data_IF_728003936904
#
_entry.id   IF_728003936904
#
_cell.length_a   1.000
_cell.length_b   1.000
_cell.length_c   1.000
_cell.angle_alpha   90.00
_cell.angle_beta   90.00
_cell.angle_gamma   90.00
#
_symmetry.space_group_name_H-M   'P 1'
#
loop_
_entity.id
_entity.type
_entity.pdbx_description
1 polymer ?
#
# COMPACT_ATOMS: atom_id res chain seq x y z
N UNK A 1 -41.77 18.51 53.57
CA UNK A 1 -42.14 18.66 51.80
C UNK A 1 -41.58 17.81 51.32
N UNK A 2 -40.41 16.40 51.48
CA UNK A 2 -39.55 15.69 51.03
C UNK A 2 -39.83 14.13 51.47
N UNK A 3 -41.17 13.85 50.96
CA UNK A 3 -41.08 11.99 51.10
C UNK A 3 -42.69 12.05 50.10
N UNK A 4 -42.91 12.16 49.35
CA UNK A 4 -44.06 11.95 48.15
C UNK A 4 -43.28 12.00 46.94
N UNK A 5 -41.43 11.21 46.45
CA UNK A 5 -41.47 10.87 45.37
C UNK A 5 -40.46 9.58 45.39
N UNK A 6 -40.95 8.90 46.39
CA UNK A 6 -40.18 7.41 46.69
C UNK A 6 -40.98 6.37 47.18
N UNK A 7 -41.22 5.82 45.25
CA UNK A 7 -41.41 4.22 45.04
C UNK A 7 -42.78 4.05 44.81
N UNK A 8 -42.28 4.09 43.10
CA UNK A 8 -43.61 3.98 42.41
C UNK A 8 -43.04 2.28 41.85
N UNK A 9 -43.88 1.63 41.56
CA UNK A 9 -43.58 0.20 41.36
C UNK A 9 -42.92 -0.20 39.76
N UNK A 10 -43.40 0.46 38.90
CA UNK A 10 -43.56 0.70 37.45
C UNK A 10 -41.65 0.77 36.86
N UNK A 11 -41.10 1.61 37.91
CA UNK A 11 -39.65 1.97 37.43
C UNK A 11 -38.82 0.82 37.49
N UNK A 12 -39.14 -0.21 38.73
CA UNK A 12 -38.05 -1.16 38.63
C UNK A 12 -38.37 -2.05 37.24
N UNK A 13 -39.63 -2.25 36.66
CA UNK A 13 -39.91 -3.15 35.42
C UNK A 13 -39.46 -2.23 34.24
N UNK A 14 -39.16 -0.89 34.10
CA UNK A 14 -38.57 0.11 33.56
C UNK A 14 -36.75 -0.09 33.17
N UNK A 15 -36.37 -0.62 34.08
CA UNK A 15 -34.84 -0.39 34.58
C UNK A 15 -34.45 -1.94 34.23
N UNK A 16 -35.44 -3.20 34.39
CA UNK A 16 -35.29 -4.08 34.28
C UNK A 16 -35.08 -4.55 32.39
N UNK A 17 -36.56 -3.49 31.95
CA UNK A 17 -36.45 -3.32 30.20
C UNK A 17 -35.15 -2.80 29.82
N UNK A 18 -35.09 -1.79 30.00
CA UNK A 18 -33.60 -0.89 29.46
C UNK A 18 -32.20 -2.21 29.93
N UNK A 19 -32.24 -2.92 30.94
CA UNK A 19 -31.32 -3.34 30.91
C UNK A 19 -31.07 -4.75 30.48
N UNK A 20 -32.53 -5.28 30.03
CA UNK A 20 -32.67 -6.70 28.92
C UNK A 20 -32.80 -5.96 27.56
N UNK A 21 -32.80 -4.99 27.07
CA UNK A 21 -32.69 -3.85 25.74
C UNK A 21 -31.26 -3.96 25.24
N UNK A 22 -30.58 -3.82 26.50
CA UNK A 22 -29.17 -3.12 26.53
C UNK A 22 -28.24 -4.71 26.04
N UNK A 23 -28.67 -5.85 26.63
CA UNK A 23 -28.19 -7.35 27.20
C UNK A 23 -28.49 -7.44 25.36
N UNK A 24 -29.69 -7.27 24.61
CA UNK A 24 -30.24 -7.71 23.53
C UNK A 24 -29.37 -7.00 22.39
N UNK A 25 -28.87 -5.62 22.32
CA UNK A 25 -28.24 -4.84 21.46
C UNK A 25 -26.90 -5.17 21.51
N UNK A 26 -26.20 -5.56 22.75
CA UNK A 26 -25.16 -6.32 22.94
C UNK A 26 -24.45 -7.35 21.88
N UNK A 27 -25.37 -8.05 22.32
CA UNK A 27 -25.49 -9.72 21.68
C UNK A 27 -25.88 -9.74 19.79
N UNK A 28 -26.70 -8.67 19.17
CA UNK A 28 -27.12 -8.53 18.16
C UNK A 28 -25.97 -7.59 17.56
N UNK A 29 -25.05 -7.16 18.20
CA UNK A 29 -23.99 -6.46 17.60
C UNK A 29 -22.90 -7.72 17.60
N UNK A 30 -22.92 -8.52 18.49
CA UNK A 30 -21.83 -9.36 18.45
C UNK A 30 -22.03 -10.40 17.68
N UNK A 31 -23.50 -11.49 17.52
CA UNK A 31 -23.79 -11.99 16.44
C UNK A 31 -23.77 -11.72 15.05
N UNK A 32 -23.86 -10.00 14.98
CA UNK A 32 -23.79 -9.11 13.38
C UNK A 32 -22.06 -9.44 13.03
N UNK A 33 -21.25 -8.53 13.76
CA UNK A 33 -19.83 -9.06 13.92
C UNK A 33 -19.28 -9.86 13.41
N UNK A 34 -19.83 -11.36 14.28
CA UNK A 34 -19.47 -12.63 13.45
C UNK A 34 -20.07 -12.79 12.39
N UNK A 35 -21.44 -12.37 12.32
CA UNK A 35 -22.14 -12.97 10.94
C UNK A 35 -21.42 -12.28 9.52
N UNK A 36 -21.18 -10.50 9.63
CA UNK A 36 -20.25 -10.13 8.79
C UNK A 36 -18.86 -10.37 8.49
N UNK A 37 -17.88 -11.11 9.93
CA UNK A 37 -16.36 -11.43 9.79
C UNK A 37 -16.80 -12.75 8.76
N UNK A 38 -17.99 -13.80 9.40
CA UNK A 38 -18.28 -15.37 8.36
C UNK A 38 -18.50 -14.71 7.06
N UNK A 39 -19.06 -13.98 6.59
CA UNK A 39 -19.66 -13.01 5.70
C UNK A 39 -18.45 -12.48 4.47
N UNK A 40 -17.60 -12.02 4.97
CA UNK A 40 -16.10 -11.68 4.79
C UNK A 40 -15.06 -12.88 4.16
N UNK A 41 -15.47 -13.75 5.48
CA UNK A 41 -14.69 -14.99 5.03
C UNK A 41 -15.35 -16.30 4.10
N UNK A 42 -16.51 -16.00 3.71
CA UNK A 42 -17.58 -16.89 2.51
C UNK A 42 -17.45 -15.71 1.52
N UNK A 43 -17.15 -14.85 1.57
CA UNK A 43 -17.07 -13.80 -0.21
C UNK A 43 -15.27 -14.13 -0.44
N UNK A 44 -14.68 -14.35 0.60
CA UNK A 44 -13.14 -14.66 0.47
C UNK A 44 -13.14 -16.21 -0.36
N UNK A 45 -14.19 -17.13 0.51
CA UNK A 45 -13.32 -18.77 -0.04
C UNK A 45 -14.08 -18.55 -1.37
N UNK A 46 -15.29 -17.98 -1.66
CA UNK A 46 -16.27 -18.51 -2.99
C UNK A 46 -15.34 -18.11 -4.33
N UNK A 47 -14.55 -16.64 -4.41
CA UNK A 47 -14.10 -16.29 -5.89
C UNK A 47 -12.97 -16.74 -5.80
N UNK A 48 -12.64 -17.75 -6.60
CA UNK A 48 -11.39 -18.26 -7.18
C UNK A 48 -10.78 -17.45 -7.91
N UNK A 49 -10.56 -16.63 -7.79
CA UNK A 49 -10.00 -15.41 -8.85
C UNK A 49 -8.60 -15.80 -8.75
N UNK A 50 -7.74 -15.97 -9.19
CA UNK A 50 -6.30 -16.26 -9.56
C UNK A 50 -5.71 -15.29 -9.53
N UNK A 51 -4.87 -14.92 -8.15
CA UNK A 51 -3.63 -13.96 -7.81
C UNK A 51 -5.02 -12.65 -7.01
N UNK A 52 -6.66 -12.82 -6.35
CA UNK A 52 -6.94 -11.94 -5.86
C UNK A 52 -6.51 -11.98 -3.96
N UNK A 53 -6.03 -12.90 -3.66
CA UNK A 53 -5.53 -13.08 -2.03
C UNK A 53 -4.50 -12.10 -2.36
N UNK A 54 -3.38 -12.24 -3.60
CA UNK A 54 -2.08 -11.96 -3.75
C UNK A 54 -2.36 -10.33 -3.44
N UNK A 55 -3.42 -9.94 -4.59
CA UNK A 55 -3.71 -8.64 -4.67
C UNK A 55 -4.53 -7.82 -2.80
N UNK A 56 -5.47 -8.06 -2.78
CA UNK A 56 -5.77 -7.56 -1.20
C UNK A 56 -4.89 -8.06 -0.12
N UNK A 57 -3.47 -8.24 0.01
CA UNK A 57 -2.58 -8.80 1.08
C UNK A 57 -1.52 -7.76 0.12
N UNK A 58 -1.70 -7.05 -0.66
CA UNK A 58 -0.45 -5.82 -1.37
C UNK A 58 -1.39 -4.87 -0.91
N UNK A 59 -2.90 -4.87 -1.04
CA UNK A 59 -3.22 -3.54 -1.01
C UNK A 59 -3.42 -3.38 0.58
N UNK A 60 -3.69 -4.14 1.72
CA UNK A 60 -3.49 -4.06 3.14
C UNK A 60 -2.32 -3.50 3.59
N UNK A 61 -1.39 -4.13 3.24
CA UNK A 61 0.25 -3.45 3.36
C UNK A 61 0.67 -2.49 3.00
N UNK A 62 0.27 -2.33 1.87
CA UNK A 62 0.40 -0.95 1.17
C UNK A 62 -0.36 0.17 2.14
N UNK A 63 -1.42 0.08 2.39
CA UNK A 63 -2.09 0.96 3.39
C UNK A 63 -1.55 0.77 4.75
N UNK A 64 -1.20 -0.27 5.12
CA UNK A 64 -0.82 0.07 6.31
C UNK A 64 0.49 0.34 6.58
N UNK A 65 1.64 0.25 5.86
CA UNK A 65 2.89 0.65 5.94
C UNK A 65 2.97 2.18 5.39
N UNK A 66 2.43 2.38 4.31
CA UNK A 66 2.51 4.18 3.87
C UNK A 66 2.32 5.17 5.04
N UNK A 67 1.60 5.06 5.90
CA UNK A 67 1.18 6.19 6.72
C UNK A 67 3.00 6.40 7.66
N UNK A 68 3.55 5.36 7.72
CA UNK A 68 4.55 5.30 8.51
C UNK A 68 5.43 6.37 8.01
N UNK A 69 5.50 5.54 6.37
CA UNK A 69 6.96 6.20 5.03
C UNK A 69 7.00 7.92 5.01
N UNK A 70 5.53 7.89 4.65
CA UNK A 70 5.12 9.99 5.23
C UNK A 70 5.44 10.54 6.23
N UNK A 71 5.61 9.31 7.02
CA UNK A 71 5.83 10.37 8.95
C UNK A 71 8.04 10.44 8.53
N UNK A 72 8.36 9.87 7.86
CA UNK A 72 9.74 10.16 7.47
C UNK A 72 10.07 10.90 6.19
N UNK A 73 9.24 11.74 5.84
CA UNK A 73 9.19 12.71 5.02
C UNK A 73 10.08 12.17 3.27
N UNK A 74 9.86 10.44 3.26
CA UNK A 74 10.05 10.12 2.34
C UNK A 74 9.88 10.25 0.81
N UNK A 75 10.15 10.23 -0.22
CA UNK A 75 8.98 10.12 -1.70
C UNK A 75 8.36 9.16 -1.16
N UNK A 76 6.96 9.04 -1.64
CA UNK A 76 6.03 8.03 -1.58
C UNK A 76 6.21 6.93 -2.73
N UNK A 77 7.11 7.47 -3.36
CA UNK A 77 7.11 6.16 -4.68
C UNK A 77 8.26 5.11 -4.22
N UNK A 78 9.10 6.15 -3.18
CA UNK A 78 10.01 5.22 -2.46
C UNK A 78 9.53 3.80 -1.51
N UNK A 79 8.59 4.49 -0.68
CA UNK A 79 7.75 3.58 0.10
C UNK A 79 6.99 2.68 -0.11
N UNK A 80 6.50 2.99 -2.03
CA UNK A 80 5.46 1.49 -2.72
C UNK A 80 7.02 0.94 -3.00
N UNK A 81 8.55 1.11 -3.40
CA UNK A 81 8.71 0.39 -3.68
C UNK A 81 9.62 -0.68 -2.89
N UNK A 82 9.48 -0.02 -1.75
CA UNK A 82 10.42 -0.84 -0.16
C UNK A 82 9.39 -1.63 0.24
N UNK A 83 7.96 -2.08 0.20
CA UNK A 83 6.76 -2.04 0.74
C UNK A 83 7.02 -3.14 -0.39
N UNK A 84 7.20 -2.86 -1.62
CA UNK A 84 6.99 -4.41 -2.75
C UNK A 84 8.02 -5.33 -2.71
N UNK A 85 9.36 -4.61 -2.61
CA UNK A 85 10.96 -5.27 -1.99
C UNK A 85 10.67 -6.15 -0.85
N UNK A 86 9.61 -5.41 0.25
CA UNK A 86 9.89 -5.94 1.92
C UNK A 86 8.85 -7.71 1.23
N UNK A 87 7.39 -7.38 0.79
CA UNK A 87 6.54 -8.31 0.72
C UNK A 87 6.90 -9.44 -0.56
N UNK A 88 7.76 -9.21 -1.16
CA UNK A 88 8.17 -9.60 -2.77
C UNK A 88 8.83 -11.09 -2.11
N UNK A 89 9.21 -12.09 -2.82
CA UNK A 89 10.25 -13.37 -2.52
C UNK A 89 11.27 -13.07 -2.01
N UNK A 90 12.30 -11.80 -2.04
CA UNK A 90 13.27 -11.89 -0.99
C UNK A 90 13.05 -11.14 0.19
N UNK A 91 11.68 -10.82 0.55
CA UNK A 91 11.72 -10.41 1.94
C UNK A 91 11.25 -11.15 2.59
N UNK A 92 9.84 -11.11 3.20
CA UNK A 92 8.98 -11.87 4.21
C UNK A 92 8.44 -12.96 3.07
N UNK A 93 8.74 -12.64 1.71
CA UNK A 93 8.39 -14.00 0.63
C UNK A 93 6.76 -14.30 1.02
N UNK A 94 5.80 -13.07 1.32
CA UNK A 94 4.37 -13.39 1.29
C UNK A 94 3.58 -13.60 0.18
N UNK A 95 4.38 -13.52 -0.80
CA UNK A 95 4.00 -13.45 -2.22
C UNK A 95 5.25 -14.20 -2.83
N UNK A 96 5.13 -15.14 -3.52
CA UNK A 96 5.88 -16.39 -4.70
C UNK A 96 5.63 -16.01 -5.53
N UNK A 97 6.74 -15.70 -6.49
CA UNK A 97 6.80 -15.26 -7.52
C UNK A 97 5.77 -15.97 -8.73
N UNK A 98 4.75 -14.57 -8.98
CA UNK A 98 3.69 -15.30 -9.84
C UNK A 98 3.95 -14.09 -11.07
N UNK A 99 4.02 -15.25 -12.34
CA UNK A 99 4.14 -14.51 -13.51
C UNK A 99 3.32 -13.45 -14.06
N UNK A 100 1.72 -13.48 -13.27
CA UNK A 100 0.69 -12.28 -13.58
C UNK A 100 1.57 -10.85 -12.50
N UNK A 101 2.10 -11.09 -11.71
CA UNK A 101 2.31 -9.97 -10.91
C UNK A 101 3.21 -8.95 -11.55
N UNK A 102 4.60 -9.94 -12.08
CA UNK A 102 5.27 -8.82 -13.02
C UNK A 102 4.81 -8.30 -14.39
N UNK A 103 3.85 -9.06 -14.69
CA UNK A 103 3.18 -8.44 -16.28
C UNK A 103 2.25 -7.22 -15.82
N UNK A 104 1.94 -6.97 -14.48
CA UNK A 104 1.55 -5.75 -13.98
C UNK A 104 2.02 -5.05 -13.48
N UNK A 105 3.08 -5.30 -12.91
CA UNK A 105 4.07 -4.22 -12.55
C UNK A 105 4.64 -3.63 -13.93
N UNK A 106 4.97 -4.27 -15.21
CA UNK A 106 5.10 -3.62 -16.64
C UNK A 106 4.15 -2.74 -16.35
N UNK A 107 3.01 -2.62 -17.01
CA UNK A 107 2.09 -2.39 -17.30
C UNK A 107 1.58 -0.83 -16.73
N UNK A 108 2.06 -1.20 -14.87
CA UNK A 108 1.89 -0.25 -14.36
C UNK A 108 3.11 0.76 -14.53
N UNK A 109 4.27 0.42 -14.93
CA UNK A 109 5.53 1.32 -14.98
C UNK A 109 5.04 1.98 -16.34
N UNK A 110 4.80 1.43 -17.38
CA UNK A 110 3.84 2.02 -18.49
C UNK A 110 2.98 3.01 -18.40
N UNK A 111 2.22 2.71 -17.33
CA UNK A 111 1.06 3.98 -17.34
C UNK A 111 1.64 5.25 -16.59
N UNK A 112 2.66 4.79 -15.50
CA UNK A 112 3.34 5.64 -14.10
C UNK A 112 4.03 7.11 -15.57
N UNK A 113 4.59 6.18 -16.47
CA UNK A 113 5.94 7.22 -17.71
C UNK A 113 4.67 7.56 -18.80
N UNK A 114 3.66 7.18 -18.74
CA UNK A 114 2.62 8.15 -19.35
C UNK A 114 2.34 8.91 -19.26
N UNK A 115 1.47 8.82 -17.72
CA UNK A 115 0.79 9.77 -17.23
C UNK A 115 1.62 11.20 -16.60
N UNK A 116 3.56 10.47 -16.52
CA UNK A 116 4.52 11.64 -16.55
C UNK A 116 4.54 12.45 -17.39
N UNK A 117 4.59 12.08 -18.58
CA UNK A 117 4.40 11.70 -20.13
C UNK A 117 3.11 13.59 -20.25
N UNK A 118 2.18 13.17 -19.69
CA UNK A 118 1.09 13.74 -20.02
C UNK A 118 0.97 14.86 -19.03
N UNK A 119 1.43 14.97 -18.40
CA UNK A 119 1.90 15.53 -17.34
C UNK A 119 2.92 17.35 -17.77
N UNK A 120 3.90 16.36 -18.76
CA UNK A 120 4.67 17.37 -19.14
C UNK A 120 4.06 18.10 -20.13
N UNK A 121 3.91 18.88 -20.22
CA UNK A 121 3.47 20.12 -21.69
C UNK A 121 4.99 20.18 -22.61
N UNK A 122 4.98 21.03 -23.27
CA UNK A 122 6.04 21.44 -24.42
C UNK A 122 6.58 21.97 -23.88
N UNK A 123 5.66 23.55 -23.06
CA UNK A 123 6.25 24.84 -22.91
C UNK A 123 7.29 24.36 -21.22
N UNK A 124 6.80 23.96 -20.54
CA UNK A 124 7.39 23.27 -19.04
C UNK A 124 8.50 22.25 -19.48
N UNK A 125 8.58 21.64 -20.44
CA UNK A 125 9.91 20.58 -20.35
C UNK A 125 10.59 21.67 -21.45
N UNK A 126 10.42 22.79 -22.17
CA UNK A 126 11.27 24.02 -22.62
C UNK A 126 11.74 24.57 -21.79
N UNK A 127 11.39 25.23 -20.62
CA UNK A 127 11.61 26.35 -19.74
C UNK A 127 12.66 25.47 -19.48
N UNK A 128 12.52 24.14 -18.20
CA UNK A 128 13.41 22.99 -17.69
C UNK A 128 14.38 22.55 -18.40
N UNK A 129 14.68 22.63 -20.00
CA UNK A 129 15.30 21.26 -20.83
C UNK A 129 16.79 21.44 -20.56
N UNK A 130 17.17 22.85 -20.26
CA UNK A 130 18.35 23.30 -19.59
C UNK A 130 18.53 22.40 -18.34
N UNK A 131 17.96 21.84 -17.29
CA UNK A 131 18.07 21.18 -16.32
C UNK A 131 17.71 19.79 -16.78
N UNK A 132 16.83 19.55 -17.14
CA UNK A 132 16.54 18.03 -17.09
C UNK A 132 17.63 17.50 -18.28
N UNK A 133 17.96 18.19 -19.51
CA UNK A 133 18.79 17.70 -20.39
C UNK A 133 19.92 17.66 -20.15
N UNK A 134 20.58 19.01 -19.75
CA UNK A 134 21.74 19.58 -19.41
C UNK A 134 22.69 18.71 -18.38
N UNK A 135 21.98 19.31 -17.03
CA UNK A 135 22.66 18.67 -15.66
C UNK A 135 22.17 17.06 -15.72
N UNK A 136 20.76 16.86 -15.81
CA UNK A 136 20.40 15.63 -15.83
C UNK A 136 21.02 14.14 -16.41
N UNK A 137 21.27 14.94 -18.07
CA UNK A 137 21.94 14.20 -19.37
C UNK A 137 23.73 13.99 -18.27
N UNK A 138 24.00 14.95 -17.95
CA UNK A 138 25.48 15.42 -17.19
C UNK A 138 25.87 14.41 -15.68
N UNK A 139 24.81 14.17 -15.48
CA UNK A 139 24.62 13.82 -14.07
C UNK A 139 24.71 12.05 -14.47
N UNK A 140 23.46 11.73 -15.27
CA UNK A 140 23.33 10.18 -15.83
C UNK A 140 24.96 10.00 -16.34
N UNK A 141 25.78 10.79 -17.27
CA UNK A 141 26.72 10.14 -17.80
C UNK A 141 27.76 10.28 -16.59
N UNK A 142 28.14 11.33 -15.72
CA UNK A 142 28.73 11.24 -14.87
C UNK A 142 28.79 9.99 -14.16
N UNK A 143 27.83 9.75 -13.19
CA UNK A 143 27.48 8.48 -12.06
C UNK A 143 27.84 7.95 -12.74
N UNK A 144 27.30 6.80 -14.64
CA UNK A 144 27.19 5.80 -14.94
C UNK A 144 29.30 5.79 -15.03
N UNK A 145 29.46 6.56 -15.92
CA UNK A 145 31.17 6.63 -16.18
C UNK A 145 31.81 6.13 -15.41
N UNK A 146 31.92 6.77 -13.98
CA UNK A 146 32.17 6.88 -12.19
C UNK A 146 31.82 5.16 -11.78
N UNK A 147 30.61 4.62 -11.78
CA UNK A 147 30.38 3.32 -11.49
C UNK A 147 30.96 2.55 -12.13
N UNK A 148 30.79 2.21 -14.00
CA UNK A 148 31.30 1.58 -14.66
C UNK A 148 33.17 1.22 -14.38
N UNK A 149 33.47 2.52 -14.61
CA UNK A 149 35.08 2.79 -14.12
C UNK A 149 35.21 1.90 -12.77
N UNK A 150 34.34 2.10 -11.62
CA UNK A 150 34.59 1.55 -10.57
C UNK A 150 34.47 -0.20 -10.82
N UNK A 151 33.56 -0.52 -11.40
CA UNK A 151 33.16 -1.96 -12.02
C UNK A 151 34.32 -2.49 -12.57
N UNK A 152 35.03 -1.85 -13.52
CA UNK A 152 36.14 -2.23 -14.17
C UNK A 152 37.18 -2.50 -13.54
N UNK A 153 37.64 -1.44 -12.08
CA UNK A 153 38.74 -1.86 -11.48
C UNK A 153 38.28 -3.10 -10.50
N UNK A 154 37.39 -3.46 -10.13
CA UNK A 154 36.83 -4.10 -9.53
C UNK A 154 36.64 -5.61 -10.25
N UNK A 155 37.24 -5.63 -11.69
CA UNK A 155 37.59 -6.80 -12.68
C UNK A 155 36.16 -7.49 -13.28
N UNK A 156 35.29 -6.85 -13.86
CA UNK A 156 33.81 -6.67 -14.01
C UNK A 156 34.64 -6.45 -15.70
N UNK A 157 33.86 -7.53 -17.01
CA UNK A 157 34.03 -7.07 -18.42
C UNK A 157 33.77 -6.02 -18.84
N UNK A 158 34.16 -5.15 -19.83
CA UNK A 158 33.69 -4.41 -20.25
C UNK A 158 32.61 -3.66 -20.30
N UNK A 159 31.69 -5.08 -20.93
CA UNK A 159 30.22 -4.67 -21.71
C UNK A 159 29.30 -4.89 -19.96
N UNK A 160 29.70 -5.84 -18.81
CA UNK A 160 28.73 -5.90 -17.83
C UNK A 160 29.10 -4.62 -17.15
N UNK A 161 30.55 -3.80 -16.73
CA UNK A 161 30.60 -2.78 -16.12
C UNK A 161 29.67 -1.30 -16.96
N UNK A 162 29.55 -1.14 -17.88
CA UNK A 162 28.86 -0.07 -18.56
C UNK A 162 27.52 -0.29 -18.74
N UNK A 163 27.02 -2.05 -18.27
CA UNK A 163 25.31 -2.65 -18.01
C UNK A 163 24.72 -1.67 -16.83
N UNK A 164 25.97 -2.13 -15.87
CA UNK A 164 25.66 -1.86 -14.42
C UNK A 164 26.05 -0.16 -14.13
N UNK A 165 26.72 0.10 -14.40
CA UNK A 165 26.71 1.88 -14.62
C UNK A 165 26.64 2.52 -15.29
#
# INVERSE_FOLDING_TARGET
MARILRDSPHRSNFLRYSADEQARDEVTVENGVLSAGAAVEAVAGGIHVPYLKEFIVFLIAAVAVMPLFHWFRASTVLGYLFIGALIGPHGIALIKDTPGVSQIGELGVVFLLFTIGLELSWQRLRSMRRLVLGLGGAQVLVCGGVLAGLFMVAGLTGPASTILG
#
